data_IF_584173994675
#
_entry.id   IF_584173994675
#
_cell.length_a   1.000
_cell.length_b   1.000
_cell.length_c   1.000
_cell.angle_alpha   90.00
_cell.angle_beta   90.00
_cell.angle_gamma   90.00
#
_symmetry.space_group_name_H-M   'P 1'
#
loop_
_entity.id
_entity.type
_entity.pdbx_description
1 polymer ?
#
# COMPACT_ATOMS: atom_id res chain seq x y z
N UNK A 1 50.36 20.25 40.39
CA UNK A 1 50.69 20.46 39.03
C UNK A 1 49.00 19.47 38.81
N UNK A 2 48.22 19.18 38.50
CA UNK A 2 46.86 18.61 38.60
C UNK A 2 46.29 18.96 36.96
N UNK A 3 46.61 17.71 36.21
CA UNK A 3 46.30 17.34 34.81
C UNK A 3 44.79 17.11 35.23
N UNK A 4 44.28 18.40 34.53
CA UNK A 4 42.75 17.76 34.00
C UNK A 4 42.45 16.98 32.89
N UNK A 5 41.76 15.84 33.08
CA UNK A 5 41.59 15.02 31.66
C UNK A 5 40.06 15.19 31.46
N UNK A 6 39.90 15.90 30.26
CA UNK A 6 39.08 15.89 29.51
C UNK A 6 38.49 14.51 28.81
N UNK A 7 37.37 14.28 29.37
CA UNK A 7 37.00 13.17 29.06
C UNK A 7 35.55 13.40 27.70
N UNK A 8 36.18 13.44 26.51
CA UNK A 8 35.20 13.78 25.47
C UNK A 8 34.21 12.51 24.92
N UNK A 9 32.91 12.81 25.85
CA UNK A 9 31.41 11.96 25.88
C UNK A 9 31.48 12.44 23.95
N UNK A 10 31.48 10.93 23.28
CA UNK A 10 31.33 10.87 21.82
C UNK A 10 29.96 10.24 21.81
N UNK A 11 28.62 11.62 21.74
CA UNK A 11 27.03 10.85 21.58
C UNK A 11 27.20 10.17 20.30
N UNK A 12 27.19 8.64 20.44
CA UNK A 12 26.41 7.63 19.50
C UNK A 12 25.31 7.88 18.79
N UNK A 13 24.81 8.62 18.08
CA UNK A 13 23.20 8.62 17.35
C UNK A 13 22.96 6.73 17.22
N UNK A 14 22.68 6.22 18.43
CA UNK A 14 21.46 5.10 17.49
C UNK A 14 20.64 5.73 16.57
N UNK A 15 20.48 5.44 15.12
CA UNK A 15 19.77 5.45 14.11
C UNK A 15 18.99 3.83 14.82
N UNK A 16 17.91 4.37 15.31
CA UNK A 16 16.71 3.36 15.90
C UNK A 16 15.80 2.94 14.40
N UNK A 17 15.81 1.76 14.27
CA UNK A 17 14.93 0.87 13.21
C UNK A 17 13.62 1.39 13.34
N UNK A 18 13.27 2.39 11.88
CA UNK A 18 11.84 2.25 11.68
C UNK A 18 10.91 1.31 12.13
N UNK A 19 9.94 1.50 13.74
CA UNK A 19 9.24 0.27 13.48
C UNK A 19 8.16 0.10 12.67
N UNK A 20 8.34 -0.35 11.73
CA UNK A 20 6.78 -0.63 10.77
C UNK A 20 5.66 -0.85 11.79
N UNK A 21 4.69 0.12 12.03
CA UNK A 21 3.62 0.14 12.83
C UNK A 21 3.03 -0.68 11.86
N UNK A 22 2.71 -2.00 12.31
CA UNK A 22 0.79 -2.39 11.35
C UNK A 22 0.15 -1.93 11.44
N UNK A 23 -0.55 -0.99 10.44
CA UNK A 23 -1.28 -0.39 10.60
C UNK A 23 -2.77 -1.64 10.38
N UNK A 24 -3.79 -0.89 11.39
CA UNK A 24 -5.41 -1.70 11.26
C UNK A 24 -5.94 -0.96 9.84
N UNK A 25 -7.17 -1.35 9.92
CA UNK A 25 -8.11 -1.20 8.66
C UNK A 25 -8.54 -0.18 9.28
N UNK A 26 -8.54 0.06 10.41
CA UNK A 26 -9.38 1.21 11.04
C UNK A 26 -8.31 2.66 11.46
N UNK A 27 -7.10 2.65 10.50
CA UNK A 27 -5.90 3.65 10.69
C UNK A 27 -6.25 4.04 9.33
N UNK A 28 -7.30 3.89 8.45
CA UNK A 28 -7.43 4.19 6.64
C UNK A 28 -8.72 5.01 7.04
N UNK A 29 -9.05 5.84 5.82
CA UNK A 29 -10.09 6.81 5.83
C UNK A 29 -10.79 5.69 4.65
N UNK A 30 -11.54 4.64 5.09
CA UNK A 30 -12.36 3.74 4.66
C UNK A 30 -13.81 4.47 3.18
N UNK A 31 -14.13 5.60 3.41
CA UNK A 31 -14.90 6.52 3.05
C UNK A 31 -14.16 6.90 1.41
N UNK A 32 -13.39 7.11 2.09
CA UNK A 32 -12.35 7.63 0.36
C UNK A 32 -11.20 6.59 -0.27
N UNK A 33 -12.41 6.37 -1.33
CA UNK A 33 -10.99 5.21 -2.09
C UNK A 33 -10.37 5.68 -2.95
N UNK A 34 -8.92 5.52 -2.98
CA UNK A 34 -8.17 5.77 -4.04
C UNK A 34 -7.60 4.73 -4.97
N UNK A 35 -7.47 5.46 -6.04
CA UNK A 35 -6.31 4.74 -7.19
C UNK A 35 -5.63 5.18 -7.58
N UNK A 36 -4.87 3.83 -7.56
CA UNK A 36 -3.24 4.46 -7.73
C UNK A 36 -3.03 3.18 -9.05
N UNK A 37 -2.16 3.78 -9.62
CA UNK A 37 -1.05 2.93 -10.66
C UNK A 37 0.13 3.28 -10.88
N UNK A 38 1.02 2.35 -10.91
CA UNK A 38 2.95 2.62 -11.37
C UNK A 38 3.08 1.73 -11.88
N UNK A 39 4.78 1.81 -11.70
CA UNK A 39 5.70 0.48 -11.95
C UNK A 39 6.76 0.22 -10.51
N UNK A 40 6.34 -1.04 -10.06
CA UNK A 40 6.87 -1.47 -8.82
C UNK A 40 8.36 -1.15 -8.49
N UNK A 41 8.96 -0.40 -7.94
CA UNK A 41 10.25 -0.51 -7.45
C UNK A 41 10.98 -1.23 -6.17
N UNK A 42 10.07 -1.56 -5.67
CA UNK A 42 10.54 -2.42 -4.50
C UNK A 42 9.69 -3.56 -3.60
N UNK A 43 10.42 -4.40 -2.94
CA UNK A 43 9.21 -5.03 -2.93
C UNK A 43 9.16 -6.05 -1.01
N UNK A 44 8.54 -5.90 -0.81
CA UNK A 44 9.13 -7.11 0.23
C UNK A 44 7.59 -7.71 0.43
N UNK A 45 7.84 -9.04 0.00
CA UNK A 45 7.16 -10.05 0.10
C UNK A 45 7.26 -11.47 1.34
N UNK A 46 6.66 -10.53 2.52
CA UNK A 46 6.77 -11.41 4.03
C UNK A 46 5.50 -10.94 4.30
N UNK A 47 5.28 -12.17 5.52
CA UNK A 47 4.52 -11.48 6.92
C UNK A 47 5.12 -10.37 7.76
N UNK A 48 4.05 -9.92 8.44
CA UNK A 48 2.99 -9.94 8.40
C UNK A 48 2.15 -9.11 7.04
N UNK A 49 2.34 -8.94 6.59
CA UNK A 49 1.73 -8.55 5.08
C UNK A 49 2.90 -8.03 3.88
N UNK A 50 2.57 -8.56 2.93
CA UNK A 50 3.60 -7.85 2.01
C UNK A 50 3.44 -6.72 1.49
N UNK A 51 4.04 -5.94 1.14
CA UNK A 51 3.96 -4.76 0.89
C UNK A 51 5.48 -4.30 -0.36
N UNK A 52 4.77 -3.18 -1.14
CA UNK A 52 5.64 -2.74 -2.02
C UNK A 52 5.79 -1.80 -2.92
N UNK A 53 6.79 -0.69 -2.91
CA UNK A 53 6.16 0.68 -3.28
C UNK A 53 6.15 0.79 -4.47
N UNK A 54 5.51 1.54 -5.61
CA UNK A 54 5.23 2.16 -7.12
C UNK A 54 5.76 3.30 -6.85
N UNK A 55 6.50 3.26 -8.12
CA UNK A 55 6.40 5.31 -8.97
C UNK A 55 5.22 5.23 -9.92
N UNK A 56 4.65 5.97 -9.26
CA UNK A 56 3.28 6.73 -10.02
C UNK A 56 3.50 7.38 -10.77
N UNK A 57 2.94 7.63 -12.21
CA UNK A 57 3.10 8.74 -12.92
C UNK A 57 3.13 9.85 -12.41
N UNK A 58 3.92 10.93 -13.21
CA UNK A 58 3.34 12.60 -13.18
C UNK A 58 1.95 12.95 -13.60
N UNK A 59 1.24 12.25 -14.46
CA UNK A 59 0.16 12.27 -14.80
C UNK A 59 -0.74 11.20 -14.74
N UNK A 60 -1.14 10.93 -13.06
CA UNK A 60 -1.98 9.75 -13.04
C UNK A 60 -3.46 10.16 -13.51
N UNK A 61 -4.35 9.32 -13.93
CA UNK A 61 -5.48 9.29 -14.42
C UNK A 61 -6.23 8.36 -14.05
N UNK A 62 -7.23 8.52 -13.82
CA UNK A 62 -8.49 7.56 -13.47
C UNK A 62 -9.05 6.52 -14.51
N UNK A 63 -8.98 5.75 -14.68
CA UNK A 63 -9.07 4.29 -16.03
C UNK A 63 -10.94 5.18 -16.23
N UNK A 64 -11.20 5.00 -17.60
CA UNK A 64 -12.53 5.40 -17.71
C UNK A 64 -13.21 4.44 -17.68
N UNK A 65 -12.85 3.22 -17.37
CA UNK A 65 -13.76 1.88 -17.32
C UNK A 65 -13.31 1.18 -15.85
N UNK A 66 -12.88 2.01 -14.94
CA UNK A 66 -12.80 1.54 -13.48
C UNK A 66 -14.14 1.50 -13.10
N UNK A 67 -14.66 2.27 -13.28
CA UNK A 67 -15.80 1.72 -12.46
C UNK A 67 -16.75 0.38 -13.00
N UNK A 68 -16.19 0.49 -14.27
CA UNK A 68 -17.68 -0.79 -14.74
C UNK A 68 -16.78 -2.09 -14.59
N UNK A 69 -15.27 -2.13 -14.43
CA UNK A 69 -14.83 -3.55 -13.91
C UNK A 69 -15.16 -4.45 -13.07
N UNK A 70 -15.65 -5.87 -13.51
CA UNK A 70 -15.86 -6.51 -12.48
C UNK A 70 -14.46 -6.91 -11.53
N UNK A 71 -15.15 -6.79 -10.12
CA UNK A 71 -14.27 -7.22 -8.85
C UNK A 71 -14.77 -8.46 -8.57
N UNK A 72 -14.23 -9.36 -7.65
CA UNK A 72 -14.04 -10.93 -7.45
C UNK A 72 -14.90 -10.77 -5.74
N UNK A 73 -16.09 -11.27 -5.92
CA UNK A 73 -16.44 -12.65 -4.24
C UNK A 73 -15.81 -12.51 -3.31
N UNK A 74 -15.46 -11.55 -1.83
CA UNK A 74 -14.65 -12.07 -0.92
C UNK A 74 -15.24 -12.54 0.06
N UNK A 75 -14.84 -13.07 0.98
CA UNK A 75 -15.62 -14.05 2.50
C UNK A 75 -16.42 -12.71 3.16
N UNK A 76 -15.53 -11.05 3.05
CA UNK A 76 -15.91 -10.21 3.78
C UNK A 76 -16.97 -9.59 2.74
N UNK A 77 -18.05 -8.88 3.74
CA UNK A 77 -18.87 -8.16 2.64
C UNK A 77 -18.56 -6.55 2.13
N UNK A 78 -17.98 -6.56 0.97
CA UNK A 78 -17.64 -5.63 0.18
C UNK A 78 -17.88 -5.36 -0.97
N UNK A 79 -18.75 -3.63 -0.79
CA UNK A 79 -19.51 -3.39 -2.09
C UNK A 79 -18.14 -2.84 -3.57
N UNK A 80 -17.63 -3.85 -3.53
CA UNK A 80 -16.52 -3.50 -4.75
C UNK A 80 -17.30 -2.18 -5.99
N UNK A 81 -18.54 -2.72 -6.40
CA UNK A 81 -19.08 -1.64 -7.62
C UNK A 81 -19.00 -0.32 -7.06
N UNK A 82 -19.76 -0.09 -5.87
CA UNK A 82 -19.29 1.29 -4.93
C UNK A 82 -18.41 1.52 -4.95
N UNK A 83 -17.09 1.11 -4.56
CA UNK A 83 -15.96 1.67 -4.44
C UNK A 83 -15.14 1.89 -5.47
N UNK A 84 -15.12 1.19 -6.64
CA UNK A 84 -14.75 1.45 -7.83
C UNK A 84 -15.24 3.09 -8.05
N UNK A 85 -16.85 2.53 -8.37
CA UNK A 85 -17.32 4.12 -9.27
C UNK A 85 -17.14 5.29 -8.09
N UNK A 86 -16.81 5.35 -6.86
CA UNK A 86 -16.65 6.41 -5.78
C UNK A 86 -15.32 6.67 -6.04
N UNK A 87 -14.13 6.28 -7.16
CA UNK A 87 -12.44 5.90 -6.69
C UNK A 87 -12.37 7.81 -7.21
N UNK A 88 -11.34 7.83 -6.51
CA UNK A 88 -10.51 9.45 -6.65
C UNK A 88 -8.90 9.25 -6.74
N UNK A 89 -8.44 9.88 -7.44
CA UNK A 89 -7.25 10.48 -7.30
C UNK A 89 -6.95 10.92 -6.27
N UNK A 90 -5.46 10.22 -5.61
CA UNK A 90 -4.77 11.25 -4.32
C UNK A 90 -4.89 12.87 -4.48
N UNK A 91 -5.41 13.30 -3.60
CA UNK A 91 -4.36 15.16 -4.09
C UNK A 91 -3.11 15.48 -4.00
N UNK A 92 -2.32 14.92 -3.07
CA UNK A 92 -0.87 15.01 -3.06
C UNK A 92 -0.42 14.22 -4.09
N UNK A 93 0.98 14.66 -4.18
CA UNK A 93 1.36 14.50 -5.94
C UNK A 93 3.18 13.75 -5.22
N UNK A 94 2.73 12.66 -4.62
CA UNK A 94 4.31 11.80 -3.97
C UNK A 94 4.72 10.63 -5.40
N UNK A 95 5.60 11.09 -5.42
CA UNK A 95 5.86 10.43 -6.68
C UNK A 95 6.33 8.74 -6.46
N UNK A 96 6.38 8.64 -5.42
CA UNK A 96 6.48 7.28 -4.71
C UNK A 96 5.34 6.72 -3.67
N UNK A 97 4.74 5.81 -3.53
CA UNK A 97 3.78 4.78 -2.46
C UNK A 97 4.38 4.03 -2.19
N UNK A 98 3.87 3.50 -0.69
CA UNK A 98 3.64 2.40 -0.06
C UNK A 98 2.45 1.91 -0.30
N UNK A 99 2.45 0.19 -0.92
CA UNK A 99 1.61 -0.36 -0.95
C UNK A 99 1.31 -1.49 -0.04
N UNK A 100 0.18 -1.68 1.24
CA UNK A 100 0.36 -2.96 1.72
C UNK A 100 -0.63 -3.43 1.33
N UNK A 101 -0.47 -4.70 1.01
CA UNK A 101 -1.18 -5.77 0.87
C UNK A 101 -1.34 -6.50 1.72
N UNK A 102 -1.52 -7.88 1.92
CA UNK A 102 -2.38 -8.60 2.86
C UNK A 102 -1.23 -9.74 3.44
N UNK A 103 -1.46 -10.46 4.43
CA UNK A 103 -0.69 -11.72 4.99
C UNK A 103 -0.55 -12.67 3.79
N UNK A 104 0.63 -13.37 3.78
CA UNK A 104 0.74 -14.45 2.60
C UNK A 104 0.04 -15.29 2.19
N UNK A 105 -0.72 -15.81 3.34
CA UNK A 105 -2.23 -16.76 3.40
C UNK A 105 -2.87 -16.35 2.73
N UNK A 106 -3.35 -15.16 2.83
CA UNK A 106 -4.58 -14.42 2.06
C UNK A 106 -3.85 -14.50 0.37
N UNK A 107 -3.07 -13.82 0.16
CA UNK A 107 -2.68 -14.02 -1.20
C UNK A 107 -2.28 -15.44 -1.83
N UNK A 108 -1.73 -16.23 -1.24
CA UNK A 108 -1.82 -17.51 -1.85
C UNK A 108 -3.45 -18.17 -2.25
N UNK A 109 -4.15 -17.92 -0.83
CA UNK A 109 -5.62 -18.03 -1.66
C UNK A 109 -5.95 -17.37 -2.35
N UNK A 110 -5.59 -16.46 -2.96
CA UNK A 110 -6.00 -15.53 -4.22
C UNK A 110 -5.13 -15.95 -5.15
N UNK A 111 -4.27 -16.67 -5.13
CA UNK A 111 -3.32 -16.98 -5.96
C UNK A 111 -2.53 -15.95 -6.51
N UNK A 112 -2.28 -15.24 -5.72
CA UNK A 112 -1.70 -13.66 -6.39
C UNK A 112 -0.42 -13.91 -6.87
N UNK A 113 0.59 -14.02 -8.12
CA UNK A 113 1.83 -14.01 -8.09
C UNK A 113 2.65 -13.20 -7.34
N UNK A 114 3.92 -13.55 -7.09
CA UNK A 114 4.99 -12.95 -6.33
C UNK A 114 4.65 -11.77 -7.33
N UNK A 115 4.69 -10.70 -6.76
CA UNK A 115 5.23 -9.24 -7.62
C UNK A 115 6.71 -8.62 -7.19
N UNK A 116 7.04 -8.70 -8.21
CA UNK A 116 8.56 -8.04 -8.67
C UNK A 116 8.77 -6.57 -8.94
N UNK A 117 9.88 -5.79 -8.56
CA UNK A 117 10.91 -5.12 -9.69
C UNK A 117 10.48 -4.69 -10.95
N UNK A 118 9.87 -3.67 -11.29
CA UNK A 118 9.60 -3.62 -13.10
C UNK A 118 8.06 -3.86 -13.65
N UNK A 119 7.62 -4.84 -12.01
CA UNK A 119 5.54 -4.92 -13.01
C UNK A 119 4.98 -3.73 -12.74
N UNK A 120 3.50 -3.98 -13.49
CA UNK A 120 3.41 -2.79 -13.63
C UNK A 120 1.62 -3.31 -12.71
N UNK A 121 1.44 -2.35 -12.03
CA UNK A 121 0.05 -2.85 -11.57
C UNK A 121 -0.64 -1.93 -10.99
N UNK A 122 -1.77 -1.71 -10.71
CA UNK A 122 -2.59 -0.71 -10.21
C UNK A 122 -3.35 -1.60 -9.06
N UNK A 123 -3.83 -0.36 -8.40
CA UNK A 123 -4.79 -1.38 -6.69
C UNK A 123 -5.65 0.26 -6.77
N UNK A 124 -6.76 0.04 -5.76
CA UNK A 124 -7.88 0.20 -5.26
C UNK A 124 -7.70 0.09 -3.75
N UNK A 125 -7.81 1.51 -3.24
CA UNK A 125 -7.21 1.28 -1.46
C UNK A 125 -7.40 2.31 -0.75
N UNK A 126 -6.78 2.73 0.26
CA UNK A 126 -7.27 3.40 1.30
C UNK A 126 -6.23 4.00 1.92
N UNK A 127 -6.05 5.41 2.27
CA UNK A 127 -4.86 6.15 3.08
C UNK A 127 -5.24 6.67 3.87
N UNK A 128 -4.63 7.56 4.66
CA UNK A 128 -4.65 7.70 6.15
C UNK A 128 -5.61 9.33 5.78
N UNK A 129 -6.59 9.69 7.12
CA UNK A 129 -7.53 10.66 6.96
C UNK A 129 -7.09 11.85 6.59
N UNK A 130 -7.74 12.46 5.70
CA UNK A 130 -7.14 14.01 4.88
C UNK A 130 -5.01 13.56 4.35
N UNK A 131 -5.17 12.85 3.71
CA UNK A 131 -4.22 11.97 3.29
C UNK A 131 -2.51 12.39 4.08
N UNK A 132 -2.41 12.53 5.03
CA UNK A 132 -1.50 13.03 6.17
C UNK A 132 -0.62 11.77 6.75
N UNK A 133 0.23 12.29 6.56
CA UNK A 133 1.80 11.04 7.21
C UNK A 133 2.45 10.88 5.73
N UNK A 134 2.96 9.79 6.03
CA UNK A 134 3.06 8.96 4.83
C UNK A 134 2.64 8.25 3.79
N UNK A 135 3.04 8.65 2.35
CA UNK A 135 2.10 8.09 1.33
C UNK A 135 2.35 6.40 1.33
N UNK A 136 1.34 6.66 2.23
CA UNK A 136 0.83 4.56 2.24
C UNK A 136 -0.62 4.30 1.91
N UNK A 137 -0.85 3.02 0.95
CA UNK A 137 -1.75 2.89 0.80
C UNK A 137 -2.27 1.12 0.82
N UNK A 138 -3.53 1.18 2.05
CA UNK A 138 -3.61 -0.12 1.77
C UNK A 138 -4.37 -0.65 0.96
N UNK A 139 -4.63 -1.64 0.60
CA UNK A 139 -5.01 -2.04 -0.66
C UNK A 139 -6.25 -3.24 -0.33
N UNK A 140 -7.41 -2.64 -1.12
CA UNK A 140 -9.00 -3.28 -1.36
C UNK A 140 -8.57 -4.40 -2.46
N UNK A 141 -8.17 -3.87 -3.65
CA UNK A 141 -8.14 -4.68 -4.58
C UNK A 141 -6.73 -4.46 -5.02
N UNK A 142 -5.98 -5.66 -5.82
CA UNK A 142 -4.55 -5.43 -6.71
C UNK A 142 -5.05 -6.05 -7.97
N UNK A 143 -4.92 -5.02 -8.97
CA UNK A 143 -4.98 -4.94 -10.34
C UNK A 143 -3.69 -5.79 -10.84
N UNK A 144 -2.86 -6.98 -11.88
CA UNK A 144 -2.07 -7.30 -11.64
C UNK A 144 -2.00 -8.46 -12.66
N UNK A 145 -1.31 -8.33 -13.81
CA UNK A 145 -1.55 -9.59 -15.02
C UNK A 145 -2.98 -10.17 -15.50
N UNK A 146 -4.06 -8.63 -15.99
CA UNK A 146 -5.15 -8.85 -16.34
C UNK A 146 -5.96 -9.26 -15.45
N UNK A 147 -5.76 -9.76 -14.05
CA UNK A 147 -6.53 -10.35 -12.89
C UNK A 147 -6.78 -8.98 -11.80
N UNK A 148 -8.05 -9.53 -11.21
CA UNK A 148 -8.24 -8.63 -9.56
C UNK A 148 -7.90 -9.76 -8.78
N UNK A 149 -7.54 -9.28 -7.52
CA UNK A 149 -7.64 -9.70 -6.46
C UNK A 149 -8.21 -9.20 -5.45
N UNK A 150 -9.24 -9.32 -4.38
CA UNK A 150 -9.52 -8.59 -3.39
C UNK A 150 -8.71 -8.90 -2.21
N UNK A 151 -8.67 -8.16 -1.55
CA UNK A 151 -7.32 -7.85 -0.56
C UNK A 151 -8.07 -8.06 1.29
N UNK A 152 -9.00 -7.76 1.38
CA UNK A 152 -10.15 -7.90 2.50
C UNK A 152 -10.16 -8.86 2.71
N UNK A 153 -10.12 -9.88 2.55
CA UNK A 153 -10.88 -11.70 2.94
C UNK A 153 -10.34 -12.41 1.63
N UNK A 154 -10.47 -13.19 2.48
CA UNK A 154 -10.13 -14.96 1.35
C UNK A 154 -11.32 -14.95 0.09
N UNK A 155 -10.87 -15.74 -1.22
CA UNK A 155 -12.37 -15.83 -2.13
C UNK A 155 -13.46 -16.71 -1.43
N UNK A 156 -14.48 -16.32 -2.11
CA UNK A 156 -15.66 -16.89 -1.87
C UNK A 156 -15.73 -18.25 -2.66
#
# INVERSE_FOLDING_TARGET
>A
MQRRALIALGGAALALPKAFAHHGWSSFDQGRPIYLEGKVVKVAWRNPHAEFEIEVPAELKLPADLAQRPVPTQSASVDGARLLASAVLPTRRDKRWEIELAPLTRLAAWNVPEIKPGDAISVLGFTFAGEKGDPVLRAEYLFAGGKVYGLRSSPV
#
